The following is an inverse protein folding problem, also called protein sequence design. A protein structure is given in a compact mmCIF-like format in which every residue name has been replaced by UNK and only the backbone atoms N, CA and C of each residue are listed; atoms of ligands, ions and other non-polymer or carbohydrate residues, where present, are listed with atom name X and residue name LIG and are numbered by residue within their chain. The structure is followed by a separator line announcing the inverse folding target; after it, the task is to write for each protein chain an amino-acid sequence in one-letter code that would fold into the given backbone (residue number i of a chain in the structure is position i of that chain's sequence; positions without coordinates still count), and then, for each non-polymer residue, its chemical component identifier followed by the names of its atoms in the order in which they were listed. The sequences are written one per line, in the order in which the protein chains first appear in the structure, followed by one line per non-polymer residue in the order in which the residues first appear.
data_IF_114915028838
#
_entry.id   IF_114915028838
#
_cell.length_a   1.000
_cell.length_b   1.000
_cell.length_c   1.000
_cell.angle_alpha   90.00
_cell.angle_beta   90.00
_cell.angle_gamma   90.00
#
_symmetry.space_group_name_H-M   'P 1'
#
loop_
_entity.id
_entity.type
_entity.pdbx_description
1 polymer ?
#
# COMPACT_ATOMS: atom_id res chain seq x y z
N UNK A 1 40.19 -5.99 -41.59
CA UNK A 1 40.23 -5.14 -40.57
C UNK A 1 39.08 -5.60 -39.40
N UNK A 2 39.62 -6.55 -38.75
CA UNK A 2 38.76 -7.17 -37.87
C UNK A 2 38.42 -6.25 -36.69
N UNK A 3 37.24 -5.51 -36.98
CA UNK A 3 36.51 -4.49 -35.72
C UNK A 3 36.97 -5.33 -33.93
N UNK A 4 37.45 -4.69 -33.49
CA UNK A 4 37.83 -5.30 -32.19
C UNK A 4 37.00 -5.62 -31.36
N UNK A 5 36.93 -7.05 -30.72
CA UNK A 5 35.97 -7.26 -30.45
C UNK A 5 35.15 -6.74 -28.61
N UNK A 6 36.13 -5.58 -28.30
CA UNK A 6 36.19 -4.80 -27.09
C UNK A 6 34.81 -3.64 -27.30
N UNK A 7 34.43 -3.40 -28.90
CA UNK A 7 33.62 -2.48 -28.83
C UNK A 7 32.11 -3.18 -28.44
N UNK A 8 31.75 -4.68 -29.37
CA UNK A 8 30.51 -5.13 -29.07
C UNK A 8 30.84 -5.34 -27.49
N UNK A 9 31.50 -5.50 -26.56
CA UNK A 9 31.71 -6.00 -25.38
C UNK A 9 31.03 -5.16 -24.71
N UNK A 10 31.80 -3.84 -24.85
CA UNK A 10 31.19 -2.67 -24.49
C UNK A 10 29.83 -1.96 -24.28
N UNK A 11 29.14 -2.01 -25.78
CA UNK A 11 27.89 -2.11 -26.03
C UNK A 11 26.73 -3.15 -25.44
N UNK A 12 27.25 -4.23 -25.36
CA UNK A 12 26.46 -4.78 -24.07
C UNK A 12 26.64 -4.66 -22.94
N UNK A 13 27.88 -4.44 -22.21
CA UNK A 13 27.78 -3.63 -20.67
C UNK A 13 26.93 -2.46 -20.61
N UNK A 14 27.01 -1.51 -21.53
CA UNK A 14 25.96 -0.39 -21.72
C UNK A 14 24.38 -0.68 -21.86
N UNK A 15 23.95 -1.39 -22.12
CA UNK A 15 22.27 -1.80 -22.28
C UNK A 15 22.65 -3.19 -21.26
N UNK A 16 23.21 -4.21 -21.25
CA UNK A 16 22.76 -4.91 -20.49
C UNK A 16 22.59 -4.97 -18.65
N UNK A 17 23.72 -3.90 -18.48
CA UNK A 17 23.33 -3.42 -16.94
C UNK A 17 22.38 -2.29 -16.63
N UNK A 18 22.38 -1.74 -17.42
CA UNK A 18 21.03 -0.76 -16.68
C UNK A 18 19.51 -1.36 -17.15
N UNK A 19 19.17 -2.28 -17.73
CA UNK A 19 18.44 -3.32 -18.15
C UNK A 19 18.04 -3.75 -17.19
N UNK A 20 18.71 -4.56 -16.43
CA UNK A 20 18.91 -5.76 -14.97
C UNK A 20 18.57 -4.93 -14.18
N UNK A 21 19.41 -3.74 -14.04
CA UNK A 21 19.20 -2.58 -12.51
C UNK A 21 17.61 -2.21 -13.13
N UNK A 22 16.91 -1.74 -14.29
CA UNK A 22 15.40 -1.33 -14.76
C UNK A 22 14.55 -2.60 -13.73
N UNK A 23 14.91 -3.99 -14.31
CA UNK A 23 14.38 -5.03 -13.73
C UNK A 23 13.86 -5.39 -12.40
N UNK A 24 15.17 -4.84 -11.67
CA UNK A 24 15.61 -5.29 -10.07
C UNK A 24 14.54 -4.03 -9.44
N UNK A 25 14.67 -2.96 -10.00
CA UNK A 25 13.91 -1.88 -9.04
C UNK A 25 12.39 -2.01 -9.80
N UNK A 26 12.22 -2.55 -10.56
CA UNK A 26 10.94 -2.68 -10.78
C UNK A 26 10.08 -4.06 -9.74
N UNK A 27 10.89 -4.84 -9.67
CA UNK A 27 10.73 -6.01 -8.53
C UNK A 27 10.15 -5.72 -7.31
N UNK A 28 11.45 -4.77 -6.78
CA UNK A 28 11.55 -3.94 -5.85
C UNK A 28 10.28 -2.98 -5.54
N UNK A 29 9.80 -2.20 -6.00
CA UNK A 29 8.13 -1.78 -6.57
C UNK A 29 7.35 -2.72 -6.20
N UNK A 30 7.52 -3.75 -6.69
CA UNK A 30 5.98 -4.51 -6.72
C UNK A 30 6.20 -5.51 -4.86
N UNK A 31 7.47 -5.79 -4.81
CA UNK A 31 7.57 -6.30 -3.57
C UNK A 31 7.42 -5.07 -2.25
N UNK A 32 7.52 -3.57 -2.18
CA UNK A 32 6.61 -2.95 -1.54
C UNK A 32 5.24 -2.64 -1.81
N UNK A 33 5.03 -2.81 -2.83
CA UNK A 33 3.50 -3.18 -3.02
C UNK A 33 2.76 -3.95 -2.51
N UNK A 34 3.10 -5.03 -2.60
CA UNK A 34 2.87 -6.45 -1.96
C UNK A 34 2.68 -6.12 -0.07
N UNK A 35 3.59 -5.36 0.47
CA UNK A 35 3.83 -5.10 1.71
C UNK A 35 2.60 -3.76 2.27
N UNK A 36 2.39 -2.74 1.25
CA UNK A 36 1.04 -2.40 1.95
C UNK A 36 -0.15 -3.07 1.43
N UNK A 37 -0.20 -3.83 0.53
CA UNK A 37 -1.57 -5.04 0.82
C UNK A 37 -1.34 -5.36 1.75
N UNK A 38 -0.46 -6.37 2.16
CA UNK A 38 -0.52 -6.82 3.23
C UNK A 38 -0.54 -6.24 4.66
N UNK A 39 -0.45 -5.11 4.99
CA UNK A 39 -0.74 -4.22 6.15
C UNK A 39 -2.34 -3.82 6.32
N UNK A 40 -2.72 -3.27 4.68
CA UNK A 40 -4.26 -3.20 4.67
C UNK A 40 -5.17 -4.13 4.82
N UNK A 41 -4.38 -5.62 4.96
CA UNK A 41 -5.44 -6.87 4.56
C UNK A 41 -5.54 -7.35 6.10
N UNK A 42 -4.19 -7.20 7.14
CA UNK A 42 -4.46 -6.79 8.28
C UNK A 42 -5.09 -5.78 9.24
N UNK A 43 -5.57 -4.36 8.48
CA UNK A 43 -6.54 -3.56 9.08
C UNK A 43 -7.62 -4.24 8.64
N UNK A 44 -7.95 -4.65 7.51
CA UNK A 44 -9.74 -5.51 6.89
C UNK A 44 -9.84 -6.45 8.12
N UNK A 45 -8.93 -7.07 8.14
CA UNK A 45 -9.14 -8.49 9.03
C UNK A 45 -9.53 -8.13 10.36
N UNK A 46 -9.41 -6.84 11.09
CA UNK A 46 -9.63 -6.50 12.82
C UNK A 46 -10.80 -6.03 12.69
N UNK A 47 -11.32 -5.78 11.62
CA UNK A 47 -12.54 -4.50 11.64
C UNK A 47 -14.00 -6.00 11.72
N UNK A 48 -13.83 -7.04 11.36
CA UNK A 48 -15.14 -7.59 12.08
C UNK A 48 -15.12 -7.72 13.00
N UNK A 49 -13.70 -8.16 14.37
CA UNK A 49 -14.16 -8.17 15.63
C UNK A 49 -14.22 -6.86 16.12
N UNK A 50 -14.11 -5.85 16.10
CA UNK A 50 -14.02 -4.50 16.10
C UNK A 50 -15.87 -3.77 16.26
N UNK A 51 -16.51 -4.16 15.29
CA UNK A 51 -17.67 -4.50 15.22
C UNK A 51 -18.35 -5.38 15.63
N UNK A 52 -18.10 -6.56 16.13
CA UNK A 52 -19.10 -7.58 17.11
C UNK A 52 -18.72 -6.84 18.48
N UNK A 53 -17.66 -6.18 18.82
CA UNK A 53 -17.04 -5.56 20.50
C UNK A 53 -17.99 -4.64 20.58
N UNK A 54 -18.10 -3.82 19.58
CA UNK A 54 -18.87 -2.34 19.63
C UNK A 54 -20.21 -2.75 19.87
N UNK A 55 -20.77 -3.57 18.70
CA UNK A 55 -22.49 -4.22 19.38
C UNK A 55 -22.79 -4.91 20.22
N UNK A 56 -21.91 -5.61 20.56
CA UNK A 56 -22.26 -5.77 22.49
C UNK A 56 -22.20 -4.47 23.06
N UNK A 57 -22.15 -3.28 22.73
CA UNK A 57 -22.83 -2.33 23.44
C UNK A 57 -24.29 -1.21 23.16
N UNK A 58 -25.09 -1.68 24.23
CA UNK A 58 -26.26 -1.03 24.07
C UNK A 58 -26.40 0.53 23.78
N UNK A 59 -27.31 0.96 22.78
CA UNK A 59 -27.23 2.29 22.30
C UNK A 59 -25.83 2.83 21.57
N UNK A 60 -25.00 1.81 20.81
CA UNK A 60 -24.18 2.77 20.30
C UNK A 60 -24.21 3.38 19.11
N UNK A 61 -23.92 4.61 18.72
CA UNK A 61 -24.35 5.26 17.74
C UNK A 61 -24.27 4.02 16.31
N UNK A 62 -25.73 4.07 15.89
CA UNK A 62 -25.68 3.04 14.43
C UNK A 62 -25.19 3.72 13.29
N UNK A 63 -25.20 4.75 12.88
CA UNK A 63 -24.55 5.19 11.68
C UNK A 63 -23.57 5.46 11.38
N UNK A 64 -22.53 5.10 12.67
CA UNK A 64 -20.65 4.87 12.60
C UNK A 64 -20.73 3.58 12.26
N UNK A 65 -21.30 2.54 12.84
CA UNK A 65 -21.26 1.07 12.53
C UNK A 65 -21.55 0.77 11.29
N UNK A 66 -22.53 1.42 10.51
CA UNK A 66 -22.93 1.22 9.34
C UNK A 66 -21.66 2.24 8.20
N UNK A 67 -21.65 3.20 9.02
CA UNK A 67 -20.16 3.80 7.55
C UNK A 67 -18.85 2.40 7.60
N UNK A 68 -18.18 2.24 8.84
CA UNK A 68 -17.55 1.30 9.08
C UNK A 68 -17.86 0.28 7.84
N UNK A 69 -18.99 -0.28 8.35
CA UNK A 69 -19.60 -1.98 7.50
C UNK A 69 -19.39 -1.76 5.99
N UNK A 70 -19.83 -0.57 5.46
CA UNK A 70 -19.87 0.33 4.39
C UNK A 70 -18.63 0.40 3.33
N UNK A 71 -17.88 1.05 4.34
CA UNK A 71 -15.90 1.38 4.09
C UNK A 71 -15.41 -0.02 3.81
N UNK A 72 -15.45 -0.98 4.99
CA UNK A 72 -14.97 -2.13 4.91
C UNK A 72 -15.73 -3.12 2.96
N UNK A 73 -16.74 -3.32 3.17
CA UNK A 73 -17.21 -3.98 1.45
C UNK A 73 -16.63 -3.12 0.48
N UNK A 74 -16.59 -1.69 0.50
CA UNK A 74 -15.49 -0.91 -0.65
C UNK A 74 -14.31 -1.50 -1.10
N UNK A 75 -13.71 -1.66 0.13
CA UNK A 75 -12.39 -1.95 0.08
C UNK A 75 -12.15 -3.19 0.16
N UNK A 76 -12.85 -4.45 0.56
CA UNK A 76 -12.81 -5.73 0.24
C UNK A 76 -13.23 -6.37 -1.91
N UNK A 77 -13.90 -5.54 -1.87
CA UNK A 77 -13.89 -5.70 -3.68
C UNK A 77 -12.43 -4.73 -4.30
N UNK A 78 -11.58 -4.20 -3.88
CA UNK A 78 -10.62 -3.54 -4.44
C UNK A 78 -9.59 -4.32 -4.47
N UNK A 79 -9.05 -5.22 -4.95
CA UNK A 79 -7.04 -5.57 -5.27
C UNK A 79 -6.78 -5.30 -6.90
N UNK A 80 -5.16 -4.74 -6.18
CA UNK A 80 -4.57 -4.28 -8.08
C UNK A 80 -3.69 -5.11 -7.76
N UNK A 81 -3.50 -5.63 -9.10
CA UNK A 81 -2.56 -6.57 -9.80
C UNK A 81 -1.26 -5.89 -9.67
N UNK A 82 0.20 -6.25 -9.29
CA UNK A 82 1.13 -6.20 -9.15
C UNK A 82 2.11 -5.83 -10.42
N UNK A 83 1.62 -6.42 -11.49
CA UNK A 83 1.93 -6.16 -12.61
C UNK A 83 1.00 -4.64 -13.37
N UNK A 84 0.07 -4.43 -12.86
CA UNK A 84 -0.59 -3.28 -13.60
C UNK A 84 -1.04 -2.21 -12.22
N UNK A 85 0.53 -1.55 -11.74
CA UNK A 85 0.40 -0.60 -10.74
C UNK A 85 0.64 0.79 -11.05
N UNK A 86 -0.91 1.24 -12.13
CA UNK A 86 -1.10 2.36 -12.80
C UNK A 86 -1.48 3.31 -11.71
N UNK A 87 -0.78 4.72 -11.83
CA UNK A 87 -1.41 5.61 -11.23
C UNK A 87 -2.91 5.67 -10.83
N UNK A 88 -3.61 5.74 -11.80
CA UNK A 88 -5.37 5.45 -11.66
C UNK A 88 -5.50 4.35 -10.65
N UNK A 89 -4.96 3.10 -10.82
CA UNK A 89 -5.64 2.10 -9.83
C UNK A 89 -4.74 2.35 -8.32
N UNK A 90 -3.48 3.01 -8.30
CA UNK A 90 -3.09 3.36 -6.67
C UNK A 90 -4.53 4.19 -6.10
N UNK A 91 -4.56 5.36 -7.07
CA UNK A 91 -5.89 6.17 -6.35
C UNK A 91 -6.78 5.84 -6.25
N UNK A 92 -7.43 5.05 -6.97
CA UNK A 92 -8.83 4.38 -6.66
C UNK A 92 -8.29 3.73 -5.30
N UNK A 93 -7.85 2.82 -5.04
CA UNK A 93 -7.13 2.28 -3.98
C UNK A 93 -6.82 2.87 -2.81
N UNK A 94 -6.45 3.97 -2.63
CA UNK A 94 -6.20 4.70 -1.73
C UNK A 94 -7.17 5.39 -1.04
N UNK A 95 -7.99 5.78 -2.04
CA UNK A 95 -9.10 6.53 -1.44
C UNK A 95 -10.29 5.38 -1.33
N UNK A 96 -10.73 4.74 -1.56
CA UNK A 96 -11.31 3.72 -0.55
C UNK A 96 -10.49 3.37 0.91
N UNK A 97 -9.40 3.18 1.01
CA UNK A 97 -8.22 2.66 2.53
C UNK A 97 -8.45 4.19 3.15
N UNK A 98 -8.49 5.18 2.63
CA UNK A 98 -9.16 6.45 2.78
C UNK A 98 -9.96 6.42 3.71
N UNK A 99 -11.12 6.23 3.22
CA UNK A 99 -12.80 6.40 3.60
C UNK A 99 -12.61 5.34 4.77
N UNK A 100 -12.12 4.00 5.20
CA UNK A 100 -12.14 3.75 6.08
C UNK A 100 -11.63 4.09 7.10
N UNK A 101 -10.01 4.42 7.05
CA UNK A 101 -9.31 4.83 8.01
C UNK A 101 -10.00 6.13 8.58
N UNK A 102 -10.98 6.78 7.81
CA UNK A 102 -11.97 7.94 8.11
C UNK A 102 -13.50 7.73 9.19
N UNK A 103 -13.84 6.37 8.40
CA UNK A 103 -14.84 5.72 9.61
C UNK A 103 -14.35 4.87 10.30
N UNK A 104 -12.98 4.56 10.39
CA UNK A 104 -12.16 3.95 12.00
C UNK A 104 -11.96 4.94 12.82
N UNK A 105 -11.24 6.34 12.35
CA UNK A 105 -11.17 7.54 13.17
C UNK A 105 -12.34 7.87 14.08
N UNK A 106 -13.60 8.10 13.20
CA UNK A 106 -14.58 8.24 14.09
C UNK A 106 -15.55 7.65 14.69
N UNK A 107 -15.59 6.04 14.60
CA UNK A 107 -15.72 4.83 15.21
C UNK A 107 -14.81 5.14 17.02
N UNK A 108 -13.61 5.35 16.77
CA UNK A 108 -13.10 5.57 18.11
C UNK A 108 -13.05 6.98 18.80
N UNK A 109 -13.44 7.98 17.94
CA UNK A 109 -14.01 9.22 18.79
C UNK A 109 -15.15 9.28 19.51
N UNK A 110 -16.46 8.48 18.33
CA UNK A 110 -17.48 8.21 19.60
C UNK A 110 -17.29 7.18 20.29
N UNK A 111 -16.52 6.19 20.41
CA UNK A 111 -16.43 5.21 21.67
C UNK A 111 -15.82 5.93 22.76
N UNK A 112 -15.50 7.36 22.50
CA UNK A 112 -15.21 8.01 23.69
C UNK A 112 -16.20 8.16 24.71
N UNK A 113 -17.30 8.50 24.38
CA UNK A 113 -18.06 8.47 25.26
C UNK A 113 -19.50 7.36 25.45
N UNK A 114 -18.54 6.44 25.66
CA UNK A 114 -18.99 4.96 25.92
C UNK A 114 -18.21 4.40 26.70
N UNK A 115 -17.12 5.37 28.12
CA UNK A 115 -16.56 4.44 29.29
C UNK A 115 -17.11 2.82 28.92
N UNK A 116 -17.94 2.04 29.32
CA UNK A 116 -17.97 0.80 29.55
C UNK A 116 -17.39 -0.16 28.52
N UNK A 117 -17.23 0.49 26.91
CA UNK A 117 -16.62 0.08 26.42
C UNK A 117 -15.17 -0.17 26.16
N UNK A 118 -14.52 1.10 25.91
CA UNK A 118 -13.24 1.66 26.45
C UNK A 118 -12.65 0.95 27.99
N UNK A 119 -13.51 0.19 28.96
CA UNK A 119 -13.09 -0.08 29.81
C UNK A 119 -12.69 -2.03 29.58
N UNK A 120 -13.33 -2.69 28.49
CA UNK A 120 -12.96 -3.81 28.16
C UNK A 120 -11.70 -3.83 27.44
N UNK A 121 -11.36 -5.68 27.90
CA UNK A 121 -10.22 -5.60 27.38
C UNK A 121 -9.97 -5.57 25.90
N UNK A 122 -11.15 -6.35 25.44
CA UNK A 122 -11.09 -6.46 23.81
C UNK A 122 -11.17 -5.84 23.13
N UNK A 123 -11.19 -4.29 23.37
CA UNK A 123 -11.45 -2.72 22.73
C UNK A 123 -10.23 -2.21 22.61
N UNK A 124 -9.61 -2.13 23.87
CA UNK A 124 -8.50 -1.66 24.24
C UNK A 124 -7.07 -2.91 23.24
N UNK A 125 -7.51 -4.28 22.93
CA UNK A 125 -6.40 -4.79 22.44
C UNK A 125 -6.73 -4.72 21.01
N UNK A 126 -7.76 -4.39 20.64
CA UNK A 126 -8.34 -3.87 19.08
C UNK A 126 -7.56 -2.69 18.51
N UNK A 127 -7.85 -1.47 19.72
CA UNK A 127 -7.99 -0.24 19.34
C UNK A 127 -5.94 -0.31 19.37
N UNK A 128 -5.30 -0.68 20.39
CA UNK A 128 -3.99 -1.06 20.56
C UNK A 128 -3.29 -1.70 18.58
N UNK A 129 -4.61 -2.63 18.37
CA UNK A 129 -4.01 -3.22 17.16
C UNK A 129 -3.90 -2.73 16.19
N UNK A 130 -4.82 -2.06 15.79
CA UNK A 130 -5.42 -1.18 14.76
C UNK A 130 -4.42 0.28 14.61
N UNK A 131 -3.38 0.74 15.87
CA UNK A 131 -2.77 1.82 15.64
C UNK A 131 -1.58 0.94 15.43
N UNK A 132 -1.31 0.27 16.14
CA UNK A 132 -0.05 -0.54 15.37
C UNK A 132 -0.31 -0.87 13.68
N UNK A 133 -0.98 -1.07 13.33
CA UNK A 133 -1.65 -0.79 12.15
C UNK A 133 -1.22 -0.29 11.41
N UNK A 134 -2.19 0.95 11.55
CA UNK A 134 -1.72 2.43 10.94
C UNK A 134 0.17 2.77 11.02
N UNK A 135 0.63 2.57 12.07
CA UNK A 135 1.94 3.17 11.82
C UNK A 135 2.60 1.77 10.47
N UNK A 136 2.75 1.07 10.53
CA UNK A 136 2.70 -0.29 9.75
C UNK A 136 2.70 0.18 8.09
N UNK A 137 1.54 0.71 7.63
CA UNK A 137 0.77 0.99 7.09
C UNK A 137 1.34 2.28 6.24
N UNK A 138 1.51 3.64 7.14
CA UNK A 138 2.32 5.02 6.77
C UNK A 138 3.79 4.45 6.60
N UNK A 139 4.78 3.42 7.61
CA UNK A 139 5.66 3.12 6.79
C UNK A 139 5.79 2.60 5.62
N UNK A 140 5.02 1.39 5.12
CA UNK A 140 5.12 0.50 4.39
C UNK A 140 4.84 1.43 2.77
N UNK A 141 3.87 2.24 3.11
CA UNK A 141 3.63 3.35 1.74
C UNK A 141 4.78 4.59 1.26
N UNK A 142 5.55 4.64 2.75
CA UNK A 142 6.74 5.53 2.66
C UNK A 142 7.72 5.09 1.76
N UNK A 143 8.31 3.18 1.72
CA UNK A 143 9.24 2.75 1.64
C UNK A 143 8.48 2.22 0.30
N UNK A 144 7.36 2.25 -0.16
CA UNK A 144 6.40 1.86 -1.76
C UNK A 144 6.74 3.06 -2.51
N UNK A 145 6.41 4.42 -1.91
CA UNK A 145 7.11 5.44 -2.74
C UNK A 145 8.29 5.68 -3.11
N UNK A 146 9.14 5.50 -1.71
CA UNK A 146 10.64 5.69 -1.91
C UNK A 146 11.06 4.86 -3.37
N UNK A 147 10.82 3.42 -3.03
CA UNK A 147 10.78 2.49 -4.67
C UNK A 147 10.63 3.55 -5.90
N UNK A 148 9.06 3.84 -5.67
CA UNK A 148 8.49 4.08 -7.26
C UNK A 148 9.60 5.61 -7.35
N UNK A 149 10.24 6.40 -6.28
CA UNK A 149 10.85 7.39 -6.85
C UNK A 149 12.09 6.70 -7.33
N UNK A 150 13.11 5.85 -6.57
CA UNK A 150 14.19 5.61 -7.30
C UNK A 150 13.99 5.25 -8.33
N UNK A 151 13.24 3.93 -8.49
CA UNK A 151 13.04 3.23 -10.22
C UNK A 151 13.12 4.69 -11.26
N UNK A 152 11.97 5.48 -11.30
CA UNK A 152 11.78 6.50 -12.01
C UNK A 152 12.88 7.52 -12.26
N UNK A 153 13.53 7.95 -10.84
CA UNK A 153 14.70 8.37 -10.96
C UNK A 153 15.84 7.66 -12.33
N UNK A 154 16.12 6.37 -11.88
CA UNK A 154 16.89 6.05 -12.49
C UNK A 154 16.53 5.83 -14.22
N UNK A 155 15.11 5.24 -14.24
CA UNK A 155 14.75 5.45 -15.83
C UNK A 155 14.70 6.41 -16.49
N UNK A 156 15.01 7.88 -16.27
CA UNK A 156 14.95 8.89 -16.31
C UNK A 156 16.61 9.68 -16.72
N UNK A 157 17.43 9.03 -15.90
CA UNK A 157 18.68 9.44 -15.82
C UNK A 157 19.20 9.00 -17.50
N UNK A 158 20.40 10.32 -18.18
CA UNK A 158 21.13 9.27 -19.08
C UNK A 158 22.36 9.03 -18.26
N UNK A 159 22.67 7.89 -19.34
CA UNK A 159 22.43 7.09 -20.36
C UNK A 159 21.19 5.94 -20.38
N UNK A 160 20.95 5.91 -18.90
CA UNK A 160 19.67 4.88 -19.03
C UNK A 160 18.03 5.31 -19.59
N UNK A 161 17.91 5.98 -19.74
CA UNK A 161 16.51 6.75 -20.46
C UNK A 161 16.82 6.14 -21.59
N UNK A 162 17.38 6.04 -22.54
CA UNK A 162 17.44 5.24 -23.86
C UNK A 162 17.65 3.78 -23.62
N UNK A 163 18.09 3.23 -22.94
CA UNK A 163 17.75 1.72 -22.50
C UNK A 163 16.22 1.70 -22.34
N UNK A 164 15.78 2.42 -21.07
CA UNK A 164 14.17 2.96 -20.53
C UNK A 164 13.20 2.35 -22.10
N UNK A 165 14.03 3.55 -22.93
CA UNK A 165 12.79 3.33 -24.17
C UNK A 165 12.56 2.81 -25.27
N UNK A 166 14.30 1.60 -24.92
CA UNK A 166 13.90 0.77 -26.30
C UNK A 166 13.26 -0.52 -25.70
N UNK A 167 13.27 -0.94 -24.03
CA UNK A 167 12.57 -1.98 -23.75
C UNK A 167 11.44 -1.61 -23.30
N UNK A 168 10.57 -0.55 -23.41
CA UNK A 168 9.50 -0.17 -22.81
C UNK A 168 9.30 0.09 -21.08
N UNK A 169 10.18 0.44 -20.52
CA UNK A 169 10.16 0.88 -19.08
C UNK A 169 9.88 2.27 -18.99
N UNK A 170 8.68 2.18 -18.22
CA UNK A 170 8.00 4.06 -18.36
C UNK A 170 7.69 3.70 -16.33
#
# INVERSE_FOLDING_TARGET
KKIPNNNILLIGIFFVSPYNTMVSKDETVKKYWNHVETQYQRRYELIPNLINTVKGVANFERGVLEAVTQARSSVGSMKIDPNNLTPENIQKFEAAQSQMSSALSRLLVVSEQYPQLRATESFRDLQAQLEGTENRIGKARDDFNGAIQEYNTYIRKFPNNITAGLFGFA
#
